data_IF_670897135853
#
_entry.id   IF_670897135853
#
_cell.length_a   1.000
_cell.length_b   1.000
_cell.length_c   1.000
_cell.angle_alpha   90.00
_cell.angle_beta   90.00
_cell.angle_gamma   90.00
#
_symmetry.space_group_name_H-M   'P 1'
#
loop_
_entity.id
_entity.type
_entity.pdbx_description
1 polymer ?
#
# COMPACT_ATOMS: atom_id res chain seq x y z
N UNK A 1 -13.16 -26.33 12.11
CA UNK A 1 -13.30 -25.85 13.34
C UNK A 1 -13.79 -24.99 13.74
N UNK A 2 -14.56 -23.87 14.55
CA UNK A 2 -14.79 -23.12 14.58
C UNK A 2 -14.43 -22.02 14.45
N UNK A 3 -14.70 -20.75 14.15
CA UNK A 3 -13.59 -19.51 14.19
C UNK A 3 -14.30 -18.71 15.59
N UNK A 4 -15.15 -19.07 15.83
CA UNK A 4 -15.53 -18.64 17.42
C UNK A 4 -14.72 -18.29 18.47
N UNK A 5 -14.26 -17.30 18.90
CA UNK A 5 -13.59 -16.33 19.86
C UNK A 5 -12.15 -16.22 19.30
N UNK A 6 -11.78 -15.35 18.73
CA UNK A 6 -11.06 -14.91 18.02
C UNK A 6 -11.14 -13.81 18.99
N UNK A 7 -10.41 -13.33 20.66
CA UNK A 7 -11.30 -11.73 21.28
C UNK A 7 -11.52 -10.87 20.70
N UNK A 8 -12.89 -9.85 20.93
CA UNK A 8 -13.70 -9.01 20.56
C UNK A 8 -12.57 -8.30 20.75
N UNK A 9 -10.99 -7.86 20.21
CA UNK A 9 -9.95 -7.06 20.67
C UNK A 9 -10.38 -5.95 19.32
N UNK A 10 -11.12 -6.05 18.35
CA UNK A 10 -11.45 -5.51 17.08
C UNK A 10 -12.48 -3.81 17.19
N UNK A 11 -11.81 -2.66 17.31
CA UNK A 11 -12.33 -1.62 17.08
C UNK A 11 -13.31 -1.43 15.66
N UNK A 12 -14.30 -1.20 16.02
CA UNK A 12 -15.31 -0.94 14.71
C UNK A 12 -15.19 0.28 14.75
N UNK A 13 -15.38 0.68 13.74
CA UNK A 13 -15.14 2.34 13.04
C UNK A 13 -16.77 3.07 13.43
N UNK A 14 -16.90 3.69 14.16
CA UNK A 14 -18.26 4.19 13.87
C UNK A 14 -18.35 4.88 12.80
N UNK A 15 -19.70 5.74 12.48
CA UNK A 15 -19.25 6.87 10.92
C UNK A 15 -18.75 7.70 11.09
N UNK A 16 -18.85 8.24 12.56
CA UNK A 16 -18.06 9.60 12.92
C UNK A 16 -16.95 9.07 12.63
N UNK A 17 -16.21 8.55 13.58
CA UNK A 17 -14.65 7.88 13.45
C UNK A 17 -14.43 7.66 12.40
N UNK A 18 -14.99 7.42 11.54
CA UNK A 18 -14.34 7.31 10.05
C UNK A 18 -14.49 8.01 9.22
N UNK A 19 -15.62 9.17 9.55
CA UNK A 19 -15.58 10.32 8.60
C UNK A 19 -14.69 11.43 9.25
N UNK A 20 -14.23 11.24 10.36
CA UNK A 20 -12.86 11.61 11.35
C UNK A 20 -11.57 11.33 10.74
N UNK A 21 -11.43 10.37 10.34
CA UNK A 21 -10.29 9.54 9.78
C UNK A 21 -9.57 10.17 8.38
N UNK A 22 -10.77 9.93 7.59
CA UNK A 22 -11.04 10.44 6.10
C UNK A 22 -10.21 11.62 5.93
N UNK A 23 -10.84 12.96 6.94
CA UNK A 23 -10.73 14.29 6.78
C UNK A 23 -9.10 14.07 7.39
N UNK A 24 -8.73 13.79 8.01
CA UNK A 24 -7.54 13.08 8.89
C UNK A 24 -6.35 12.74 7.85
N UNK A 25 -6.89 11.95 7.13
CA UNK A 25 -6.17 11.43 6.06
C UNK A 25 -5.95 12.28 4.82
N UNK A 26 -7.05 12.95 4.33
CA UNK A 26 -7.10 13.65 2.91
C UNK A 26 -6.10 15.17 3.76
N UNK A 27 -5.93 15.39 4.87
CA UNK A 27 -4.89 16.36 5.27
C UNK A 27 -3.83 16.09 5.38
N UNK A 28 -3.50 15.13 5.92
CA UNK A 28 -2.17 14.33 5.69
C UNK A 28 -1.36 13.98 4.16
N UNK A 29 -2.35 14.09 3.50
CA UNK A 29 -2.07 13.74 2.05
C UNK A 29 -1.79 14.84 1.35
N UNK A 30 -1.92 16.05 1.55
CA UNK A 30 -1.74 17.54 0.89
C UNK A 30 -0.70 17.87 0.30
N UNK A 31 0.13 17.50 0.86
CA UNK A 31 1.78 17.51 0.69
C UNK A 31 2.03 16.78 -0.61
N UNK A 32 0.83 15.43 -1.07
CA UNK A 32 1.87 14.81 -1.59
C UNK A 32 0.73 15.33 -3.19
N UNK A 33 -0.26 16.18 -3.09
CA UNK A 33 -0.85 16.23 -4.29
C UNK A 33 0.05 17.59 -4.25
N UNK A 34 0.45 18.86 -3.41
CA UNK A 34 1.55 19.56 -3.78
C UNK A 34 2.83 19.02 -4.17
N UNK A 35 3.23 18.20 -4.44
CA UNK A 35 4.60 17.11 -4.95
C UNK A 35 4.06 16.74 -6.23
N UNK A 36 3.20 16.28 -6.52
CA UNK A 36 2.39 15.95 -8.01
C UNK A 36 2.58 17.02 -8.71
N UNK A 37 1.68 18.42 -8.20
CA UNK A 37 1.42 19.65 -8.65
C UNK A 37 3.03 19.91 -9.58
N UNK A 38 4.23 20.08 -8.36
CA UNK A 38 5.66 20.93 -8.20
C UNK A 38 6.31 20.04 -8.93
N UNK A 39 6.25 18.45 -9.48
CA UNK A 39 6.97 17.79 -10.11
C UNK A 39 6.31 17.76 -11.71
N UNK A 40 5.27 18.34 -11.96
CA UNK A 40 4.24 18.30 -13.05
C UNK A 40 4.21 16.84 -13.30
N UNK A 41 3.82 15.95 -12.21
CA UNK A 41 3.92 14.58 -12.68
C UNK A 41 2.63 14.11 -13.64
N UNK A 42 2.34 13.33 -14.00
CA UNK A 42 1.46 12.74 -15.38
C UNK A 42 0.70 12.03 -14.04
N UNK A 43 -0.36 12.02 -13.75
CA UNK A 43 -1.50 11.34 -13.52
C UNK A 43 -2.40 10.31 -14.23
N UNK A 44 -2.15 8.93 -14.01
CA UNK A 44 -2.89 8.27 -14.80
C UNK A 44 -4.11 7.64 -14.44
N UNK A 45 -4.89 8.16 -15.45
CA UNK A 45 -6.66 8.32 -15.57
C UNK A 45 -7.24 6.75 -15.55
N UNK A 46 -6.70 5.75 -16.57
CA UNK A 46 -7.47 4.55 -17.27
C UNK A 46 -6.05 3.56 -17.06
N UNK A 47 -6.40 2.53 -17.38
CA UNK A 47 -5.83 1.23 -17.60
C UNK A 47 -4.44 1.10 -18.94
N UNK A 48 -5.40 2.20 -19.64
CA UNK A 48 -4.48 2.40 -21.13
C UNK A 48 -3.46 3.81 -20.88
N UNK A 49 -3.90 4.57 -20.31
CA UNK A 49 -2.31 6.10 -20.05
C UNK A 49 -1.52 4.91 -18.82
N UNK A 50 -2.01 4.29 -17.74
CA UNK A 50 -1.26 3.16 -17.35
C UNK A 50 0.23 2.85 -18.27
N UNK A 51 -0.50 1.45 -18.97
CA UNK A 51 0.20 1.21 -20.24
C UNK A 51 1.18 1.55 -20.50
N UNK A 52 0.44 2.94 -21.58
CA UNK A 52 1.32 4.04 -22.01
C UNK A 52 2.56 4.75 -20.83
N UNK A 53 2.32 4.53 -19.65
CA UNK A 53 3.33 5.01 -19.05
C UNK A 53 5.04 3.99 -18.96
N UNK A 54 3.92 2.89 -18.86
CA UNK A 54 5.38 1.54 -19.01
C UNK A 54 6.14 1.90 -20.43
N UNK A 55 5.15 1.51 -21.47
CA UNK A 55 6.21 1.54 -22.72
C UNK A 55 6.63 2.89 -22.91
N UNK A 56 6.39 3.88 -22.34
CA UNK A 56 7.46 5.08 -22.38
C UNK A 56 8.26 4.96 -21.14
N UNK A 57 8.88 3.90 -20.26
CA UNK A 57 9.51 4.09 -19.35
C UNK A 57 9.68 4.83 -18.31
N UNK A 58 8.20 5.49 -17.93
CA UNK A 58 7.64 6.25 -16.67
C UNK A 58 7.45 5.20 -15.67
N UNK A 59 6.70 4.02 -16.10
CA UNK A 59 6.13 3.14 -14.73
C UNK A 59 6.98 1.86 -15.27
N UNK A 60 7.28 1.09 -14.26
CA UNK A 60 8.34 -0.27 -13.88
C UNK A 60 7.37 -0.89 -13.23
N UNK A 61 7.74 -2.48 -13.72
CA UNK A 61 6.60 -3.19 -12.85
C UNK A 61 7.60 -3.76 -11.33
N UNK A 62 6.80 -3.21 -10.48
CA UNK A 62 6.87 -4.63 -9.14
C UNK A 62 7.10 -5.84 -9.14
N UNK A 63 7.87 -6.10 -8.44
CA UNK A 63 8.25 -7.74 -8.48
C UNK A 63 8.40 -8.30 -7.12
N UNK A 64 7.70 -8.78 -6.43
CA UNK A 64 7.90 -9.42 -4.68
C UNK A 64 9.59 -9.91 -4.44
N UNK A 65 10.18 -9.71 -3.36
CA UNK A 65 11.67 -9.60 -3.52
C UNK A 65 11.59 -10.67 -1.80
N UNK A 66 12.85 -10.68 -1.68
CA UNK A 66 12.92 -11.54 -0.14
C UNK A 66 12.23 -10.57 0.56
N UNK A 67 12.29 -9.06 1.03
CA UNK A 67 11.70 -8.43 1.79
C UNK A 67 10.42 -8.31 2.01
N UNK A 68 9.70 -7.86 0.84
CA UNK A 68 8.09 -7.74 0.91
C UNK A 68 7.78 -8.72 -0.51
N UNK A 69 6.55 -8.82 -0.70
CA UNK A 69 5.99 -9.64 -1.15
C UNK A 69 4.27 -9.39 -1.89
N UNK A 70 3.50 -9.30 -3.12
CA UNK A 70 2.50 -8.64 -3.36
C UNK A 70 1.79 -9.67 -3.04
N UNK A 71 0.03 -9.07 -2.59
CA UNK A 71 -1.22 -9.88 -2.48
C UNK A 71 -1.12 -10.06 -3.91
N UNK A 72 -2.30 -11.54 -3.51
CA UNK A 72 -2.67 -12.14 -4.88
C UNK A 72 -2.96 -11.44 -6.06
N UNK A 73 -3.84 -10.52 -6.14
CA UNK A 73 -4.19 -9.60 -6.94
C UNK A 73 -3.23 -9.05 -7.60
N UNK A 74 -2.36 -8.56 -7.48
CA UNK A 74 -1.34 -7.97 -7.78
C UNK A 74 -0.31 -8.70 -8.63
N UNK A 75 0.13 -9.98 -7.88
CA UNK A 75 0.62 -11.33 -8.25
C UNK A 75 0.59 -11.17 -10.29
N UNK A 76 -0.82 -12.09 -9.70
CA UNK A 76 -1.90 -12.55 -11.33
C UNK A 76 -2.14 -11.10 -12.11
N UNK A 77 -1.87 -10.31 -11.91
CA UNK A 77 -2.26 -9.19 -13.09
C UNK A 77 -1.55 -9.41 -14.45
N UNK A 78 -2.14 -9.48 -15.44
CA UNK A 78 -2.61 -9.75 -17.01
C UNK A 78 -2.99 -9.77 -17.54
N UNK A 79 -3.33 -9.79 -18.74
CA UNK A 79 -3.81 -9.12 -20.02
C UNK A 79 -5.63 -9.40 -19.64
N UNK A 80 -6.23 -10.64 -19.21
CA UNK A 80 -7.19 -10.63 -19.15
C UNK A 80 -8.18 -9.79 -17.99
N UNK A 81 -7.24 -9.64 -16.87
CA UNK A 81 -7.65 -8.43 -16.10
C UNK A 81 -7.56 -7.37 -16.53
N UNK A 82 -7.20 -7.21 -17.54
CA UNK A 82 -7.90 -5.38 -18.37
C UNK A 82 -9.95 -5.49 -18.23
N UNK A 83 -10.18 -6.68 -18.28
CA UNK A 83 -11.91 -6.44 -18.25
C UNK A 83 -12.90 -5.65 -17.02
N UNK A 84 -13.33 -4.83 -17.87
CA UNK A 84 -13.82 -4.16 -16.37
C UNK A 84 -14.42 -5.04 -15.85
N UNK A 85 -15.12 -6.07 -16.25
CA UNK A 85 -16.00 -6.83 -15.14
C UNK A 85 -15.16 -7.59 -14.81
N UNK A 86 -13.66 -8.12 -14.44
CA UNK A 86 -13.07 -9.48 -13.89
C UNK A 86 -13.12 -8.76 -12.39
N UNK A 87 -12.83 -9.66 -11.32
CA UNK A 87 -13.10 -9.55 -10.22
C UNK A 87 -12.04 -8.54 -9.49
N UNK A 88 -10.88 -8.89 -10.08
CA UNK A 88 -9.17 -8.27 -9.76
C UNK A 88 -8.93 -7.56 -10.91
N UNK A 89 -10.03 -6.80 -11.79
CA UNK A 89 -9.25 -6.37 -12.96
C UNK A 89 -8.48 -4.64 -12.52
N UNK A 90 -8.39 -4.10 -11.17
CA UNK A 90 -8.10 -2.71 -11.36
C UNK A 90 -6.89 -2.59 -10.47
N UNK A 91 -5.86 -3.60 -10.24
CA UNK A 91 -4.78 -3.54 -9.72
C UNK A 91 -3.26 -3.56 -10.63
N UNK A 92 -3.33 -2.94 -11.05
CA UNK A 92 -1.71 -2.90 -12.35
C UNK A 92 -0.07 -2.80 -11.02
N UNK A 93 0.26 -3.59 -11.04
CA UNK A 93 1.83 -4.01 -10.37
C UNK A 93 2.37 -2.65 -10.77
N UNK A 94 2.29 -1.33 -10.96
CA UNK A 94 3.47 -0.64 -11.28
C UNK A 94 3.58 0.52 -10.51
N UNK A 95 4.99 1.14 -10.50
CA UNK A 95 5.06 2.37 -9.89
C UNK A 95 6.29 3.14 -10.82
N UNK A 96 6.49 4.48 -10.38
CA UNK A 96 7.55 5.57 -10.48
C UNK A 96 8.74 4.58 -10.11
N UNK A 97 10.05 4.82 -11.22
CA UNK A 97 11.14 4.02 -10.46
C UNK A 97 11.60 4.43 -8.84
N UNK A 98 11.53 5.86 -8.49
CA UNK A 98 11.75 6.10 -7.50
C UNK A 98 11.34 5.48 -6.34
N UNK A 99 9.54 5.44 -6.75
CA UNK A 99 8.18 4.62 -5.61
C UNK A 99 9.18 3.42 -5.24
N UNK A 100 9.25 2.56 -6.35
CA UNK A 100 10.06 1.26 -6.49
C UNK A 100 11.10 1.06 -5.87
N UNK A 101 12.41 1.94 -5.90
CA UNK A 101 13.52 1.98 -5.27
C UNK A 101 13.31 2.22 -3.43
N UNK A 102 11.99 3.26 -3.00
CA UNK A 102 11.94 3.12 -1.67
C UNK A 102 11.03 2.38 -0.58
N UNK A 103 10.16 1.35 -2.06
CA UNK A 103 9.75 0.53 -1.44
C UNK A 103 10.57 -0.31 -1.16
N UNK A 104 11.61 -0.79 -1.83
CA UNK A 104 12.52 -2.18 -1.67
C UNK A 104 13.73 -1.15 -0.85
N UNK A 105 13.97 -0.22 -0.49
CA UNK A 105 14.81 -0.12 0.41
C UNK A 105 14.10 -0.15 1.75
N UNK A 106 12.99 0.63 2.27
CA UNK A 106 12.46 0.24 3.11
C UNK A 106 11.56 -0.55 3.90
N UNK A 107 11.55 -1.96 2.68
CA UNK A 107 11.18 -3.12 3.25
C UNK A 107 12.44 -4.12 3.88
N UNK A 108 13.66 -3.75 2.85
CA UNK A 108 14.77 -4.15 3.64
C UNK A 108 15.44 -3.85 5.12
N UNK A 109 15.17 -2.50 4.91
CA UNK A 109 15.62 -1.74 6.34
C UNK A 109 14.66 -1.98 7.34
N UNK A 110 13.36 -2.48 7.07
CA UNK A 110 12.99 -3.29 8.13
C UNK A 110 13.27 -4.49 8.35
N UNK A 111 13.63 -5.39 6.83
CA UNK A 111 13.74 -6.65 7.51
C UNK A 111 14.95 -7.56 8.37
N UNK A 112 15.75 -5.95 8.40
CA UNK A 112 17.29 -5.88 8.85
C UNK A 112 16.74 -6.09 10.41
N UNK A 113 15.93 -4.83 10.51
CA UNK A 113 15.46 -4.66 12.20
C UNK A 113 15.01 -5.46 12.49
N UNK A 114 13.86 -6.16 11.93
CA UNK A 114 12.95 -7.27 12.34
C UNK A 114 13.39 -8.33 12.71
N UNK A 115 14.67 -9.17 12.19
CA UNK A 115 15.89 -9.90 12.56
C UNK A 115 14.96 -11.59 12.47
N UNK A 116 13.82 -11.36 11.39
CA UNK A 116 12.85 -12.59 11.01
C UNK A 116 13.02 -12.98 9.40
N UNK A 117 12.64 -14.04 9.07
CA UNK A 117 11.96 -14.51 7.59
C UNK A 117 11.09 -14.14 7.45
N UNK A 118 10.26 -13.30 7.70
CA UNK A 118 9.16 -13.08 7.07
C UNK A 118 8.89 -11.47 6.17
N UNK A 119 7.93 -11.39 5.56
CA UNK A 119 8.01 -10.14 4.63
C UNK A 119 6.88 -9.52 4.78
N UNK A 120 6.92 -8.27 4.12
CA UNK A 120 5.50 -6.94 4.19
C UNK A 120 4.65 -7.73 3.25
N UNK A 121 3.53 -7.40 3.38
CA UNK A 121 2.38 -7.39 2.33
C UNK A 121 2.18 -6.34 1.65
N UNK A 122 2.38 -5.66 0.54
CA UNK A 122 2.34 -4.77 -0.56
C UNK A 122 0.49 -5.43 -0.98
N UNK A 123 -0.20 -4.21 -0.92
CA UNK A 123 -1.53 -4.54 -1.15
C UNK A 123 -1.89 -3.01 -1.81
N UNK A 124 -1.35 -2.23 -2.36
CA UNK A 124 -1.31 -1.50 -3.64
C UNK A 124 -0.27 -0.95 -4.11
N UNK A 125 -0.53 -0.43 -5.56
CA UNK A 125 0.49 0.17 -5.77
C UNK A 125 -0.47 1.13 -7.48
N UNK A 126 0.13 1.65 -8.12
CA UNK A 126 -0.88 2.31 -9.10
C UNK A 126 -2.15 2.42 -9.25
N UNK A 127 -3.01 3.07 -9.23
CA UNK A 127 -4.68 3.21 -9.48
C UNK A 127 -4.99 4.05 -10.70
N UNK A 128 -6.12 3.35 -11.00
CA UNK A 128 -6.96 4.11 -12.43
C UNK A 128 -8.26 5.21 -11.49
N UNK A 129 -8.89 5.64 -11.98
CA UNK A 129 -10.25 6.52 -11.26
C UNK A 129 -11.02 5.44 -11.12
N UNK A 130 -11.08 4.65 -11.90
CA UNK A 130 -12.17 3.41 -12.01
C UNK A 130 -11.66 2.67 -10.95
N UNK A 131 -10.66 2.21 -10.27
CA UNK A 131 -10.00 1.46 -9.45
C UNK A 131 -10.46 2.04 -8.31
N UNK A 132 -10.19 3.23 -8.06
CA UNK A 132 -10.12 3.97 -6.86
C UNK A 132 -11.64 3.96 -6.72
N UNK A 133 -12.58 4.59 -7.71
CA UNK A 133 -14.31 4.70 -7.02
C UNK A 133 -14.47 3.43 -6.82
N UNK A 134 -13.91 2.17 -7.12
CA UNK A 134 -14.21 0.86 -7.21
C UNK A 134 -13.79 0.66 -5.38
N UNK A 135 -12.81 1.26 -5.08
CA UNK A 135 -12.53 1.02 -3.28
C UNK A 135 -13.33 1.11 -2.70
N UNK A 136 -13.63 2.88 -2.69
CA UNK A 136 -14.51 3.65 -2.37
C UNK A 136 -16.08 2.82 -2.24
N UNK A 137 -16.70 2.53 -3.11
CA UNK A 137 -18.05 2.27 -3.62
C UNK A 137 -18.09 0.58 -2.42
N UNK A 138 -17.34 -0.43 -3.09
CA UNK A 138 -18.03 -1.91 -2.98
C UNK A 138 -17.32 -2.38 -1.70
N UNK A 139 -15.65 -1.83 -1.65
CA UNK A 139 -15.09 -2.18 -0.89
C UNK A 139 -15.01 -1.71 0.77
N UNK A 140 -15.19 -0.02 0.73
CA UNK A 140 -15.55 0.42 1.75
C UNK A 140 -14.47 1.07 2.28
N UNK A 141 -13.26 0.58 1.44
CA UNK A 141 -11.76 1.51 1.97
C UNK A 141 -11.42 2.58 2.39
N UNK A 142 -10.92 3.27 3.43
CA UNK A 142 -10.10 4.49 3.46
C UNK A 142 -9.28 4.68 1.97
N UNK A 143 -9.94 5.50 0.96
CA UNK A 143 -9.25 6.03 -0.31
C UNK A 143 -9.66 7.61 -0.25
N UNK A 144 -8.36 8.33 -0.40
CA UNK A 144 -8.53 9.41 -0.89
C UNK A 144 -9.18 9.41 -2.42
N UNK A 145 -10.23 9.62 -2.48
CA UNK A 145 -10.84 9.96 -3.77
C UNK A 145 -12.30 11.47 -3.48
N UNK A 146 -12.46 12.51 -2.87
CA UNK A 146 -13.35 12.93 -3.22
C UNK A 146 -13.24 14.01 -4.16
N UNK A 147 -14.65 14.33 -4.55
CA UNK A 147 -14.40 14.97 -5.87
C UNK A 147 -13.40 15.57 -6.12
N UNK A 148 -12.42 15.50 -7.24
CA UNK A 148 -11.72 16.75 -7.68
C UNK A 148 -10.54 16.80 -6.78
N UNK A 149 -9.91 15.41 -6.11
CA UNK A 149 -8.83 15.50 -5.87
C UNK A 149 -8.11 14.42 -6.33
N UNK A 150 -6.65 14.48 -6.54
CA UNK A 150 -5.76 13.52 -6.89
C UNK A 150 -5.23 12.61 -6.29
N UNK A 151 -5.06 11.68 -6.20
CA UNK A 151 -4.39 10.18 -5.79
C UNK A 151 -3.08 10.38 -5.96
N UNK A 152 -2.53 10.10 -5.07
CA UNK A 152 -0.90 9.83 -5.18
C UNK A 152 -0.28 8.59 -5.87
N UNK A 153 -1.35 7.53 -6.08
CA UNK A 153 -1.54 6.55 -6.20
C UNK A 153 -1.52 6.53 -7.84
N UNK A 154 -2.54 7.47 -8.02
CA UNK A 154 -2.70 7.75 -9.83
C UNK A 154 -1.57 8.28 -10.66
N UNK A 155 -0.16 8.99 -10.01
CA UNK A 155 0.85 9.36 -10.37
C UNK A 155 2.07 8.23 -10.41
N UNK A 156 1.57 7.05 -9.64
CA UNK A 156 2.59 6.00 -9.55
C UNK A 156 3.62 6.03 -8.53
N UNK A 157 3.52 7.09 -7.57
CA UNK A 157 4.20 7.31 -6.73
C UNK A 157 4.26 7.01 -5.27
N UNK A 158 2.82 6.43 -5.31
CA UNK A 158 2.39 5.71 -3.67
C UNK A 158 2.07 4.07 -3.87
N UNK A 159 2.40 3.74 -2.46
CA UNK A 159 1.89 2.17 -2.21
C UNK A 159 1.60 2.24 -0.53
N UNK A 160 0.83 0.91 -0.58
CA UNK A 160 0.02 0.90 0.25
C UNK A 160 1.07 -0.31 0.89
N UNK A 161 1.40 -0.52 2.41
CA UNK A 161 1.61 -2.25 3.14
C UNK A 161 0.24 -2.19 3.98
N UNK A 162 0.15 -3.50 4.75
CA UNK A 162 -0.71 -3.66 5.37
C UNK A 162 0.17 -3.78 6.78
N UNK A 163 -0.75 -3.21 7.40
CA UNK A 163 -0.01 -2.94 8.91
C UNK A 163 -0.83 -4.08 9.95
N UNK A 164 -1.30 -4.74 9.03
CA UNK A 164 -2.30 -6.22 10.15
C UNK A 164 -1.67 -7.71 9.62
N UNK A 165 -0.60 -7.11 8.36
CA UNK A 165 -0.14 -8.75 7.54
C UNK A 165 1.25 -8.63 7.01
N UNK A 166 1.31 -10.20 7.21
CA UNK A 166 2.62 -10.79 6.68
C UNK A 166 2.52 -11.64 5.80
N UNK A 167 3.97 -12.24 5.36
CA UNK A 167 3.92 -13.15 4.64
C UNK A 167 4.98 -13.75 5.27
N UNK A 168 4.83 -14.98 5.86
CA UNK A 168 5.96 -16.08 6.58
C UNK A 168 5.58 -16.89 6.30
N UNK A 169 6.71 -18.44 6.75
CA UNK A 169 6.46 -19.84 6.43
C UNK A 169 5.90 -20.20 7.29
N UNK A 170 5.23 -21.43 6.78
CA UNK A 170 4.84 -22.66 7.25
C UNK A 170 5.65 -23.61 8.09
N UNK A 171 4.78 -24.29 8.53
CA UNK A 171 6.02 -25.80 9.34
C UNK A 171 6.44 -26.36 8.35
N UNK A 172 5.75 -26.20 7.05
CA UNK A 172 6.27 -26.83 5.57
C UNK A 172 7.70 -26.12 4.98
N UNK A 173 7.55 -24.51 5.28
CA UNK A 173 8.54 -23.65 4.84
C UNK A 173 7.89 -23.12 3.50
N UNK A 174 6.53 -22.90 2.83
CA UNK A 174 6.00 -22.77 2.51
C UNK A 174 5.61 -20.45 2.54
N UNK A 175 6.11 -20.34 1.76
CA UNK A 175 5.31 -18.62 2.13
C UNK A 175 3.61 -18.76 2.50
N UNK A 176 3.25 -18.20 2.89
CA UNK A 176 1.54 -18.08 3.18
C UNK A 176 1.39 -16.83 3.67
N UNK A 177 0.31 -16.01 3.88
CA UNK A 177 -0.24 -14.96 4.22
C UNK A 177 -0.74 -15.03 5.85
N UNK A 178 -0.29 -14.56 7.15
CA UNK A 178 -0.53 -13.88 7.98
C UNK A 178 -1.49 -12.96 7.90
N UNK A 179 -2.71 -12.43 8.35
CA UNK A 179 -3.55 -11.71 8.51
C UNK A 179 -4.54 -11.86 9.16
N UNK A 180 -5.42 -10.86 9.46
CA UNK A 180 -6.61 -11.00 11.16
C UNK A 180 -7.98 -12.03 9.91
N UNK A 181 -7.80 -12.80 8.76
CA UNK A 181 -8.45 -13.41 7.85
C UNK A 181 -8.12 -14.88 8.15
N UNK A 182 -6.84 -15.48 8.49
CA UNK A 182 -6.43 -16.27 8.05
C UNK A 182 -6.37 -17.08 9.97
N UNK A 183 -5.95 -18.61 9.61
CA UNK A 183 -5.73 -18.91 10.70
C UNK A 183 -4.77 -19.29 11.65
N UNK A 184 -3.61 -18.73 11.03
CA UNK A 184 -1.77 -18.25 11.07
C UNK A 184 -1.64 -17.44 11.95
N UNK A 185 -3.28 -16.34 11.89
CA UNK A 185 -2.47 -14.83 12.68
C UNK A 185 -2.22 -14.98 14.02
N UNK A 186 -0.99 -14.04 14.06
CA UNK A 186 -0.40 -14.08 15.72
C UNK A 186 -0.86 -12.26 15.29
N UNK A 187 -1.48 -11.73 16.15
CA UNK A 187 -1.83 -10.07 16.73
C UNK A 187 -0.43 -9.56 17.08
N UNK A 188 0.17 -10.25 18.09
CA UNK A 188 1.27 -9.32 18.61
C UNK A 188 2.23 -9.29 18.21
N UNK A 189 2.48 -10.20 17.14
CA UNK A 189 3.84 -10.43 15.87
C UNK A 189 3.47 -8.67 15.32
N UNK A 190 2.07 -9.47 14.48
CA UNK A 190 1.70 -8.28 13.44
C UNK A 190 2.10 -6.72 13.71
N UNK A 191 1.48 -6.91 15.07
CA UNK A 191 1.60 -5.15 15.65
C UNK A 191 2.78 -4.71 15.91
N UNK A 192 3.62 -5.80 16.63
CA UNK A 192 5.50 -5.84 16.72
C UNK A 192 6.15 -5.12 15.13
N UNK A 193 5.54 -5.84 14.13
CA UNK A 193 6.11 -5.52 12.57
C UNK A 193 5.41 -4.24 12.39
N UNK A 194 4.48 -3.56 12.73
CA UNK A 194 4.23 -2.22 12.61
C UNK A 194 4.72 -1.68 12.56
N UNK A 195 4.60 -1.67 14.47
CA UNK A 195 5.35 -0.68 15.16
C UNK A 195 6.85 -0.47 14.55
N UNK A 196 7.22 -1.25 14.20
CA UNK A 196 8.77 -1.46 13.41
C UNK A 196 9.18 -0.54 12.29
N UNK A 197 7.79 -1.22 11.36
CA UNK A 197 7.70 -0.58 10.25
C UNK A 197 7.65 1.14 10.31
N UNK A 198 6.69 1.33 11.24
CA UNK A 198 6.32 2.84 11.35
C UNK A 198 7.99 3.42 11.71
N UNK A 199 8.73 2.97 12.51
CA UNK A 199 10.11 3.28 13.13
C UNK A 199 10.96 3.43 11.84
N UNK A 200 11.50 2.54 10.48
CA UNK A 200 12.07 2.64 9.35
C UNK A 200 11.26 4.27 8.77
N UNK A 201 9.53 4.28 8.58
CA UNK A 201 9.01 4.61 7.94
C UNK A 201 8.99 6.64 8.25
N UNK A 202 9.03 6.69 9.77
CA UNK A 202 9.63 8.18 10.43
C UNK A 202 10.74 8.40 9.98
N UNK A 203 11.88 7.35 9.67
CA UNK A 203 13.03 8.32 9.45
C UNK A 203 13.45 8.28 7.94
N UNK A 204 12.25 7.79 7.17
CA UNK A 204 12.39 8.19 5.65
C UNK A 204 11.53 9.70 5.07
N UNK A 205 10.37 9.62 6.27
CA UNK A 205 10.07 11.00 6.48
C UNK A 205 10.42 11.85 6.87
N UNK A 206 11.02 12.16 8.19
CA UNK A 206 12.08 13.02 8.66
C UNK A 206 13.29 13.42 7.36
N UNK A 207 13.87 12.70 6.78
CA UNK A 207 14.71 13.17 5.66
C UNK A 207 14.00 13.51 4.70
N UNK A 208 12.71 13.59 4.39
CA UNK A 208 11.71 14.26 3.64
C UNK A 208 11.75 13.47 2.27
N UNK A 209 12.13 12.09 1.82
CA UNK A 209 11.98 10.78 0.98
C UNK A 209 10.94 10.64 0.77
N UNK A 210 10.18 10.68 1.73
CA UNK A 210 8.04 10.08 1.81
C UNK A 210 7.32 10.80 2.63
N UNK A 211 6.16 10.84 2.24
CA UNK A 211 5.32 10.68 3.42
C UNK A 211 4.37 9.53 3.26
N UNK A 212 4.68 9.34 4.42
CA UNK A 212 3.44 8.29 5.20
C UNK A 212 2.06 8.93 5.95
N UNK A 213 1.34 7.70 5.81
CA UNK A 213 -0.22 7.68 6.97
C UNK A 213 -0.32 6.39 7.17
N UNK A 214 -0.02 6.48 8.66
CA UNK A 214 -0.62 5.10 9.24
C UNK A 214 -2.48 5.29 9.49
N UNK A 215 -3.28 4.22 8.35
CA UNK A 215 -4.66 4.44 8.22
C UNK A 215 -4.85 3.11 8.93
N UNK A 216 -6.72 3.99 10.18
CA UNK A 216 -7.24 2.71 10.61
C UNK A 216 -6.52 2.03 11.96
N UNK A 217 -6.00 3.33 11.85
CA UNK A 217 -4.63 2.30 13.12
C UNK A 217 -5.56 2.02 14.53
N UNK A 218 -4.93 0.58 15.25
CA UNK A 218 -5.47 -0.04 15.82
C UNK A 218 -6.68 -0.90 15.57
N UNK A 219 -6.99 -1.14 14.25
CA UNK A 219 -8.02 -2.43 13.53
C UNK A 219 -7.46 -3.17 12.84
N UNK A 220 -8.52 -4.00 12.07
CA UNK A 220 -7.94 -5.45 11.16
C UNK A 220 -7.21 -4.86 9.94
N UNK A 221 -8.13 -3.36 9.58
CA UNK A 221 -7.89 -2.68 8.23
C UNK A 221 -6.63 -2.04 8.09
N UNK A 222 -5.64 -1.88 9.59
CA UNK A 222 -4.54 -1.02 9.55
C UNK A 222 -3.70 -1.03 8.38
N UNK A 223 -3.44 0.10 7.55
CA UNK A 223 -2.28 0.10 6.10
C UNK A 223 -1.48 1.45 6.71
N UNK A 224 -0.62 1.25 6.21
CA UNK A 224 0.27 1.89 5.64
C UNK A 224 0.26 2.78 4.45
N UNK A 225 0.25 3.83 4.16
CA UNK A 225 -0.16 4.81 2.58
C UNK A 225 1.27 5.70 2.84
N UNK A 226 2.22 5.20 1.63
CA UNK A 226 3.33 5.36 2.00
C UNK A 226 3.61 6.16 -0.16
N UNK A 227 3.75 7.41 -0.21
CA UNK A 227 4.09 8.12 -1.06
C UNK A 227 5.75 8.29 -1.37
N UNK A 228 6.65 8.72 -2.19
CA UNK A 228 7.52 8.75 -2.81
C UNK A 228 7.56 10.31 -2.84
N UNK A 229 8.87 10.97 -2.49
CA UNK A 229 8.91 12.37 -2.92
C UNK A 229 9.72 12.68 -4.11
N UNK A 230 8.96 12.86 -5.47
CA UNK A 230 9.68 13.23 -6.27
C UNK A 230 9.97 13.94 -6.86
N UNK A 231 10.48 15.11 -5.91
CA UNK A 231 11.99 16.39 -5.38
C UNK A 231 12.47 16.08 -5.24
N UNK A 232 12.99 14.96 -4.41
CA UNK A 232 13.98 14.65 -4.11
C UNK A 232 15.05 14.28 -5.27
N UNK A 233 16.28 14.66 -5.48
CA UNK A 233 17.28 14.35 -6.28
C UNK A 233 18.30 12.80 -5.67
N UNK A 234 18.26 12.78 -4.38
CA UNK A 234 19.51 11.57 -4.10
C UNK A 234 18.77 10.27 -4.52
N UNK A 235 20.17 10.17 -5.76
CA UNK A 235 20.44 8.89 -6.16
C UNK A 235 20.59 7.88 -5.24
N UNK A 236 21.29 8.28 -4.17
CA UNK A 236 21.46 7.95 -3.04
C UNK A 236 20.37 7.60 -2.03
N UNK A 237 19.15 6.75 -1.85
CA UNK A 237 18.84 6.09 -0.70
C UNK A 237 20.04 5.53 -0.65
#
# INVERSE_FOLDING_TARGET
MALDTLPSVYRDFSESEFSAELKRVESATEVERQWIEDAGLTTYRNDEQIMEGVEAGKLERVLGSRAFDLIERLKLWGDERSDPNHEFHYSPPFLRPRALNLLEHITIEWQQEAGDNSKLSVTSLIRSDEYQDRLRTRDKKLTIASEGLISSHQAGIAFDIDGCGLIIKDEEGKWVPMNPRTEQYDFSRAQDSAELLEEVLKSYHKQGYINYVRELEGTQEECFHIAANPLTTSDTI
#
